data_IF_577191544427
#
_entry.id   IF_577191544427
#
_cell.length_a   1.000
_cell.length_b   1.000
_cell.length_c   1.000
_cell.angle_alpha   90.00
_cell.angle_beta   90.00
_cell.angle_gamma   90.00
#
_symmetry.space_group_name_H-M   'P 1'
#
loop_
_entity.id
_entity.type
_entity.pdbx_description
1 polymer ?
#
# COMPACT_ATOMS: atom_id res chain seq x y z
N UNK A 1 -20.73 9.33 -11.60
CA UNK A 1 -19.16 8.76 -11.21
C UNK A 1 -18.53 9.68 -10.86
N UNK A 2 -17.74 9.45 -10.17
CA UNK A 2 -16.37 9.84 -9.27
C UNK A 2 -15.18 9.76 -10.33
N UNK A 3 -14.39 11.24 -10.34
CA UNK A 3 -13.33 11.57 -11.15
C UNK A 3 -12.16 11.12 -10.42
N UNK A 4 -11.87 11.38 -9.60
CA UNK A 4 -10.77 10.33 -8.59
C UNK A 4 -9.35 11.10 -8.96
N UNK A 5 -8.75 11.37 -10.54
CA UNK A 5 -7.52 11.41 -11.37
C UNK A 5 -7.47 12.47 -12.23
N UNK A 6 -6.90 13.44 -12.57
CA UNK A 6 -7.09 13.98 -13.67
C UNK A 6 -5.72 13.10 -14.63
N UNK A 7 -5.90 13.70 -15.73
CA UNK A 7 -4.99 13.16 -16.63
C UNK A 7 -5.30 12.13 -17.59
N UNK A 8 -4.89 12.02 -18.88
CA UNK A 8 -5.07 11.11 -20.07
C UNK A 8 -4.04 9.99 -20.37
N UNK A 9 -3.00 10.22 -19.59
CA UNK A 9 -1.61 8.93 -19.64
C UNK A 9 -2.20 7.80 -19.07
N UNK A 10 -1.90 6.27 -19.49
CA UNK A 10 -2.07 4.75 -18.88
C UNK A 10 -1.62 5.11 -17.23
N UNK A 11 -0.60 5.88 -17.10
CA UNK A 11 -0.26 6.42 -15.47
C UNK A 11 -1.09 6.72 -14.61
N UNK A 12 -2.20 8.28 -15.28
CA UNK A 12 -3.68 8.59 -14.77
C UNK A 12 -4.65 7.64 -14.73
N UNK A 13 -4.39 6.70 -15.83
CA UNK A 13 -5.29 6.14 -15.63
C UNK A 13 -5.65 4.57 -14.67
N UNK A 14 -4.41 4.39 -14.07
CA UNK A 14 -4.16 2.86 -13.52
C UNK A 14 -4.17 3.80 -11.82
N UNK A 15 -3.95 5.14 -11.67
CA UNK A 15 -4.05 5.52 -10.20
C UNK A 15 -5.95 5.97 -10.26
N UNK A 16 -6.34 6.13 -11.14
CA UNK A 16 -8.13 6.03 -11.21
C UNK A 16 -8.26 4.74 -10.62
N UNK A 17 -8.30 3.69 -11.42
CA UNK A 17 -8.31 2.47 -11.00
C UNK A 17 -7.91 2.06 -9.65
N UNK A 18 -6.77 1.84 -9.20
CA UNK A 18 -6.42 2.19 -7.53
C UNK A 18 -7.23 2.54 -6.95
N UNK A 19 -7.76 3.99 -6.85
CA UNK A 19 -8.26 4.43 -6.22
C UNK A 19 -10.00 4.45 -6.02
N UNK A 20 -10.48 3.66 -7.24
CA UNK A 20 -11.80 3.70 -7.24
C UNK A 20 -12.39 2.26 -7.01
N UNK A 21 -12.97 2.39 -5.42
CA UNK A 21 -13.31 0.72 -4.95
C UNK A 21 -14.19 -0.39 -5.87
N UNK A 22 -14.76 0.43 -7.17
CA UNK A 22 -15.04 -0.22 -7.75
C UNK A 22 -14.92 -1.02 -8.76
N UNK A 23 -13.70 -0.83 -9.33
CA UNK A 23 -12.41 -1.57 -9.66
C UNK A 23 -12.16 -2.21 -9.38
N UNK A 24 -12.05 -4.14 -9.95
CA UNK A 24 -11.58 -5.10 -9.40
C UNK A 24 -10.20 -5.46 -9.66
N UNK A 25 -9.28 -5.42 -8.65
CA UNK A 25 -7.93 -5.33 -8.50
C UNK A 25 -7.32 -7.03 -8.89
N UNK A 26 -6.70 -7.03 -9.89
CA UNK A 26 -6.09 -8.22 -10.65
C UNK A 26 -5.45 -8.93 -9.43
N UNK A 27 -6.21 -10.24 -9.13
CA UNK A 27 -5.12 -11.37 -8.55
C UNK A 27 -3.98 -11.84 -9.37
N UNK A 28 -2.65 -11.82 -8.67
CA UNK A 28 -1.56 -12.27 -9.04
C UNK A 28 -1.17 -13.34 -8.67
N UNK A 29 -1.06 -13.55 -7.32
CA UNK A 29 -0.75 -14.63 -6.36
C UNK A 29 -1.61 -15.33 -5.24
N UNK A 30 -1.46 -16.27 -4.60
CA UNK A 30 -2.68 -16.86 -3.57
C UNK A 30 -0.96 -17.20 -2.41
N UNK A 31 -1.02 -16.35 -1.27
CA UNK A 31 -0.99 -16.36 0.45
C UNK A 31 -1.67 -17.08 1.25
N UNK A 32 -1.37 -18.07 2.01
CA UNK A 32 -2.15 -18.46 2.61
C UNK A 32 -2.46 -17.66 3.78
N UNK A 33 -3.25 -17.78 4.67
CA UNK A 33 -3.86 -16.32 5.66
C UNK A 33 -2.64 -16.80 7.01
N UNK A 34 -2.38 -18.31 7.05
CA UNK A 34 -0.66 -18.13 7.99
C UNK A 34 0.13 -17.44 7.51
N UNK A 35 0.77 -17.20 6.25
CA UNK A 35 1.84 -17.28 5.56
C UNK A 35 1.73 -15.37 5.50
N UNK A 36 0.56 -15.29 5.29
CA UNK A 36 -0.01 -13.13 5.98
C UNK A 36 0.51 -13.01 7.24
N UNK A 37 0.08 -13.73 8.02
CA UNK A 37 0.45 -13.99 9.56
C UNK A 37 2.05 -13.50 10.27
N UNK A 38 2.59 -14.40 9.61
CA UNK A 38 3.78 -15.01 9.55
C UNK A 38 4.62 -13.25 8.59
N UNK A 39 4.78 -13.41 7.39
CA UNK A 39 4.63 -12.03 6.82
C UNK A 39 5.12 -11.26 7.70
N UNK A 40 3.68 -10.27 8.26
CA UNK A 40 3.50 -9.53 9.27
C UNK A 40 4.34 -9.74 10.00
N UNK A 41 4.88 -10.79 11.01
CA UNK A 41 5.25 -11.19 12.52
C UNK A 41 4.93 -10.03 13.68
N UNK A 42 3.57 -10.03 13.45
CA UNK A 42 2.69 -9.63 15.37
C UNK A 42 2.23 -10.52 16.29
N UNK A 43 2.65 -11.42 15.86
CA UNK A 43 1.40 -12.65 16.51
C UNK A 43 1.89 -13.83 15.19
N UNK A 44 2.33 -14.80 16.46
CA UNK A 44 2.02 -16.59 15.76
C UNK A 44 1.04 -17.33 15.07
N UNK A 45 0.90 -17.78 14.24
CA UNK A 45 0.05 -18.28 13.28
C UNK A 45 -0.86 -19.19 14.40
N UNK A 46 -2.39 -19.46 14.64
CA UNK A 46 -3.02 -20.15 15.46
C UNK A 46 -2.92 -19.10 17.29
N UNK A 47 -2.25 -18.22 17.21
CA UNK A 47 -1.95 -17.45 18.72
C UNK A 47 -3.77 -16.41 18.75
N UNK A 48 -3.93 -16.13 19.33
CA UNK A 48 -5.02 -15.19 19.94
C UNK A 48 -5.03 -14.10 19.67
N UNK A 49 -6.25 -12.94 19.35
CA UNK A 49 -5.61 -11.60 18.87
C UNK A 49 -5.52 -11.20 20.26
N UNK A 50 -4.65 -9.91 20.66
CA UNK A 50 -4.70 -9.67 21.93
C UNK A 50 -5.15 -8.10 21.87
N UNK A 51 -5.84 -8.41 22.97
CA UNK A 51 -6.91 -6.43 23.19
C UNK A 51 -5.44 -5.72 23.54
N UNK A 52 -5.87 -4.13 23.10
CA UNK A 52 -5.68 -2.91 23.74
C UNK A 52 -6.48 -2.20 24.68
N UNK A 53 -7.60 -2.53 24.38
CA UNK A 53 -8.49 -2.16 25.40
C UNK A 53 -9.93 -3.71 25.92
N UNK A 54 -10.98 -3.09 26.55
CA UNK A 54 -12.49 -4.23 26.70
C UNK A 54 -13.08 -4.56 25.46
N UNK A 55 -14.03 -5.37 24.79
CA UNK A 55 -14.59 -5.22 23.70
C UNK A 55 -15.67 -4.08 23.88
N UNK A 56 -16.31 -3.55 23.00
CA UNK A 56 -17.06 -2.46 22.68
C UNK A 56 -18.51 -2.43 23.60
N UNK A 57 -19.04 -3.56 23.86
CA UNK A 57 -19.92 -3.82 23.95
C UNK A 57 -20.06 -4.46 25.88
N UNK A 58 -18.75 -4.63 26.02
CA UNK A 58 -18.36 -4.43 27.78
C UNK A 58 -17.93 -2.91 28.40
N UNK A 59 -17.93 -2.42 27.46
CA UNK A 59 -17.95 -0.67 27.71
C UNK A 59 -19.23 0.06 28.42
N UNK A 60 -19.04 1.01 29.42
CA UNK A 60 -20.31 1.94 29.90
C UNK A 60 -20.11 2.89 28.94
N UNK A 61 -20.22 3.09 27.46
CA UNK A 61 -20.11 4.36 27.22
C UNK A 61 -21.48 4.94 27.01
N UNK A 62 -21.14 6.90 27.22
CA UNK A 62 -22.60 7.64 27.45
C UNK A 62 -22.85 7.97 25.88
N UNK A 63 -24.53 7.93 25.80
CA UNK A 63 -25.00 8.32 25.01
C UNK A 63 -24.35 9.24 23.73
N UNK A 64 -24.10 8.64 22.69
CA UNK A 64 -23.94 9.38 21.64
C UNK A 64 -24.16 9.67 20.19
N UNK A 65 -24.91 9.99 19.42
CA UNK A 65 -25.79 9.84 18.63
C UNK A 65 -24.84 9.71 17.09
N UNK A 66 -23.73 10.51 17.63
CA UNK A 66 -22.32 10.58 15.84
C UNK A 66 -21.91 9.16 16.16
N UNK A 67 -21.42 8.53 17.38
CA UNK A 67 -20.81 7.08 17.31
C UNK A 67 -21.63 5.94 17.34
N UNK A 68 -23.20 5.90 17.58
CA UNK A 68 -24.18 5.21 16.70
C UNK A 68 -24.28 5.58 15.19
N UNK A 69 -24.01 6.66 14.54
CA UNK A 69 -24.24 6.37 13.39
C UNK A 69 -23.15 5.85 12.46
N UNK A 70 -22.19 5.65 12.84
CA UNK A 70 -20.97 5.16 12.96
C UNK A 70 -20.18 3.93 13.20
N UNK A 71 -20.48 2.69 12.09
CA UNK A 71 -20.36 1.17 12.39
C UNK A 71 -19.09 1.05 12.39
N UNK A 72 -18.47 0.09 13.70
CA UNK A 72 -16.91 -0.37 14.25
C UNK A 72 -16.29 -1.27 13.37
N UNK A 73 -15.36 -1.86 12.93
CA UNK A 73 -14.95 -2.56 12.74
C UNK A 73 -14.78 -3.65 13.11
N UNK A 74 -14.19 -4.82 12.89
CA UNK A 74 -14.32 -6.05 13.91
C UNK A 74 -13.24 -5.79 14.92
N UNK A 75 -12.13 -5.61 14.29
CA UNK A 75 -11.12 -5.55 15.30
C UNK A 75 -11.41 -4.45 16.17
N UNK A 76 -11.78 -3.28 15.82
CA UNK A 76 -12.18 -2.39 16.98
C UNK A 76 -13.71 -2.86 17.75
N UNK A 77 -14.69 -3.39 17.52
CA UNK A 77 -15.62 -4.26 18.76
C UNK A 77 -14.64 -5.37 19.40
N UNK A 78 -13.88 -5.75 19.14
CA UNK A 78 -13.25 -7.36 19.40
C UNK A 78 -12.35 -6.21 20.70
N UNK A 79 -12.03 -5.11 20.75
CA UNK A 79 -10.79 -4.15 21.19
C UNK A 79 -9.09 -4.62 20.94
N UNK A 80 -8.85 -5.14 19.70
CA UNK A 80 -7.57 -5.77 19.23
C UNK A 80 -7.11 -4.24 19.22
N UNK A 81 -5.25 -4.87 19.27
CA UNK A 81 -4.69 -4.07 19.15
C UNK A 81 -4.28 -3.14 17.51
N UNK A 82 -3.85 -2.10 17.86
CA UNK A 82 -3.37 -1.61 16.19
C UNK A 82 -2.15 -2.16 15.86
N UNK A 83 -1.96 -2.33 14.34
CA UNK A 83 -0.61 -2.94 14.65
C UNK A 83 -0.80 -2.71 12.76
N UNK A 84 0.56 -2.94 11.69
CA UNK A 84 0.99 -2.34 10.45
C UNK A 84 0.99 -3.18 9.64
N UNK A 85 1.12 -3.02 8.52
CA UNK A 85 1.97 -3.24 7.35
C UNK A 85 2.54 -2.30 6.85
N UNK A 86 4.16 -2.38 6.32
CA UNK A 86 4.30 -0.99 5.67
C UNK A 86 5.71 -1.70 4.35
N UNK A 87 5.12 -0.65 2.75
CA UNK A 87 5.78 -1.30 1.90
C UNK A 87 7.21 -0.36 1.41
N UNK A 88 8.27 -0.75 0.63
CA UNK A 88 9.53 0.07 -0.21
C UNK A 88 8.35 -0.26 -1.31
N UNK A 89 8.44 1.24 -2.42
CA UNK A 89 8.25 0.45 -3.67
C UNK A 89 9.37 0.96 -4.66
N UNK A 90 9.77 0.46 -5.50
CA UNK A 90 10.93 0.79 -6.61
C UNK A 90 10.97 2.24 -7.50
N UNK A 91 11.14 2.98 -7.31
CA UNK A 91 11.01 3.93 -8.67
C UNK A 91 11.30 3.64 -9.88
N UNK A 92 11.70 2.19 -10.13
CA UNK A 92 11.79 1.91 -11.70
C UNK A 92 10.53 1.30 -11.69
N UNK A 93 9.39 1.55 -11.88
CA UNK A 93 7.97 0.97 -12.31
C UNK A 93 7.27 -0.31 -11.48
N UNK A 94 7.28 -0.10 -10.05
CA UNK A 94 6.68 -0.68 -9.19
C UNK A 94 5.57 -0.45 -9.62
N UNK A 95 4.09 -1.05 -9.27
CA UNK A 95 2.65 -1.05 -9.99
C UNK A 95 2.06 -0.16 -8.74
N UNK A 96 2.47 0.29 -7.66
CA UNK A 96 2.00 1.09 -6.74
C UNK A 96 2.72 1.76 -5.99
N UNK A 97 3.09 2.67 -5.56
CA UNK A 97 3.98 4.07 -5.27
C UNK A 97 2.94 5.08 -4.02
N UNK A 98 3.58 5.43 -3.32
CA UNK A 98 3.69 5.74 -1.77
C UNK A 98 2.20 6.50 -2.06
N UNK A 99 2.10 7.90 -2.65
CA UNK A 99 1.16 8.85 -2.47
C UNK A 99 -0.32 8.14 -3.78
N UNK A 100 -0.28 6.68 -4.22
CA UNK A 100 -0.93 6.12 -4.77
C UNK A 100 -1.50 5.41 -3.26
N UNK A 101 -0.62 4.90 -2.91
CA UNK A 101 -1.54 3.81 -1.89
C UNK A 101 -2.16 4.35 -1.05
N UNK A 102 -1.80 5.37 -0.16
CA UNK A 102 -2.81 6.38 0.62
C UNK A 102 -4.19 6.55 0.20
N UNK A 103 -4.11 7.12 -1.06
CA UNK A 103 -5.33 7.68 -1.72
C UNK A 103 -6.40 6.76 -1.67
N UNK A 104 -5.53 5.40 -2.57
CA UNK A 104 -6.58 4.43 -3.14
C UNK A 104 -6.97 3.56 -1.52
N UNK A 105 -6.32 3.51 -0.48
CA UNK A 105 -6.57 2.69 0.52
C UNK A 105 -7.83 3.99 1.45
N UNK A 106 -7.71 4.96 1.40
CA UNK A 106 -8.71 5.85 2.04
C UNK A 106 -10.10 5.65 1.02
N UNK A 107 -10.01 5.41 -0.04
CA UNK A 107 -11.20 5.50 -0.67
C UNK A 107 -11.69 4.14 -0.59
N UNK A 108 -10.95 2.78 0.11
CA UNK A 108 -11.12 1.05 -0.44
C UNK A 108 -11.55 1.04 1.23
N UNK A 109 -10.65 1.09 1.89
CA UNK A 109 -11.11 0.58 3.07
C UNK A 109 -11.51 1.27 4.97
N UNK A 110 -11.90 0.80 5.50
CA UNK A 110 -12.57 1.59 6.44
C UNK A 110 -11.68 1.53 7.63
N UNK A 111 -11.53 2.32 8.76
CA UNK A 111 -10.79 2.26 10.14
C UNK A 111 -9.55 2.07 10.16
N UNK A 112 -8.83 2.74 8.96
CA UNK A 112 -7.69 2.89 9.06
C UNK A 112 -6.81 4.59 9.22
N UNK A 113 -5.27 4.29 9.44
CA UNK A 113 -4.53 4.97 9.32
C UNK A 113 -3.09 4.95 8.45
N UNK A 114 -2.59 5.91 7.68
CA UNK A 114 -1.93 5.58 6.74
C UNK A 114 -0.81 7.33 6.44
N UNK A 115 0.80 6.30 6.20
CA UNK A 115 1.64 7.22 6.25
C UNK A 115 2.01 7.54 4.80
N UNK A 116 2.63 8.51 4.24
CA UNK A 116 2.99 8.17 3.14
C UNK A 116 4.52 9.26 3.39
N UNK A 117 5.65 8.33 2.82
CA UNK A 117 7.09 9.16 2.28
C UNK A 117 7.71 8.98 1.14
N UNK A 118 8.85 9.20 1.22
CA UNK A 118 9.28 8.49 0.04
C UNK A 118 10.27 7.06 -0.42
N UNK A 119 10.48 6.97 0.39
CA UNK A 119 11.34 5.30 0.95
C UNK A 119 9.65 4.19 1.91
N UNK A 120 9.16 4.67 1.99
CA UNK A 120 8.44 3.87 2.66
C UNK A 120 6.71 4.15 2.37
N UNK A 121 5.89 3.69 2.65
CA UNK A 121 4.49 3.62 3.13
C UNK A 121 3.63 2.60 3.84
N UNK A 122 3.27 2.69 4.89
CA UNK A 122 2.76 2.23 6.04
C UNK A 122 0.89 2.20 5.85
N UNK A 123 0.50 1.30 6.54
CA UNK A 123 -0.50 1.38 7.16
C UNK A 123 -1.24 1.00 7.95
N UNK A 124 -1.89 1.36 8.97
CA UNK A 124 -2.36 1.03 10.69
C UNK A 124 -3.64 0.78 10.80
N UNK A 125 -3.74 -0.09 11.27
CA UNK A 125 -5.10 -1.03 11.44
C UNK A 125 -5.70 -1.24 13.04
N UNK A 126 -6.74 -2.02 13.12
CA UNK A 126 -6.98 -3.51 14.10
C UNK A 126 -6.45 -4.47 13.23
N UNK A 127 -5.48 -5.21 14.38
CA UNK A 127 -4.88 -6.59 14.09
C UNK A 127 -5.70 -7.25 13.33
N UNK A 128 -6.96 -7.67 13.49
CA UNK A 128 -7.71 -8.87 12.74
C UNK A 128 -8.00 -7.77 11.01
N UNK A 129 -8.35 -6.83 11.11
CA UNK A 129 -8.55 -6.13 10.01
C UNK A 129 -7.54 -5.64 9.08
N UNK A 130 -5.99 -5.34 9.86
CA UNK A 130 -5.10 -5.24 9.28
C UNK A 130 -4.33 -6.67 8.16
N UNK A 131 -4.48 -7.97 9.13
CA UNK A 131 -4.07 -9.35 8.06
C UNK A 131 -4.99 -9.34 7.06
N UNK A 132 -6.81 -9.26 7.20
CA UNK A 132 -7.45 -9.17 5.66
C UNK A 132 -7.03 -8.04 5.05
N UNK A 133 -6.80 -6.76 5.48
CA UNK A 133 -6.41 -6.24 4.03
C UNK A 133 -5.01 -6.18 3.33
N UNK A 134 -4.31 -6.96 4.41
CA UNK A 134 -2.84 -6.86 4.12
C UNK A 134 -2.82 -8.33 2.61
N UNK A 135 -3.82 -9.06 2.87
CA UNK A 135 -3.95 -10.55 1.86
C UNK A 135 -4.45 -9.30 0.83
N UNK A 136 -5.13 -8.80 0.53
CA UNK A 136 -5.72 -8.11 -1.25
C UNK A 136 -4.33 -7.11 -1.36
N UNK A 137 -3.40 -7.01 -0.47
CA UNK A 137 -2.50 -5.88 -0.58
C UNK A 137 -1.27 -6.27 -1.17
N UNK A 138 -1.07 -7.92 -0.92
CA UNK A 138 0.29 -8.71 -0.70
C UNK A 138 -0.15 -9.80 -2.89
N UNK A 139 -1.61 -9.94 -2.65
CA UNK A 139 -2.12 -11.12 -3.47
C UNK A 139 -2.27 -10.41 -4.89
N UNK A 140 -2.35 -9.13 -4.98
CA UNK A 140 -2.95 -8.26 -5.88
C UNK A 140 -2.07 -7.21 -6.63
N UNK A 141 -2.36 -6.74 -8.03
CA UNK A 141 -1.43 -5.51 -8.61
C UNK A 141 -1.19 -4.64 -7.92
N UNK A 142 -1.41 -4.50 -6.53
CA UNK A 142 -0.58 -3.42 -5.08
C UNK A 142 0.84 -4.50 -5.35
N UNK A 143 1.23 -5.31 -5.63
CA UNK A 143 2.53 -5.72 -5.12
C UNK A 143 3.21 -6.66 -6.33
N UNK A 144 4.51 -6.23 -6.93
CA UNK A 144 5.07 -6.70 -7.22
C UNK A 144 6.46 -7.78 -6.67
N UNK A 145 6.97 -8.67 -6.44
CA UNK A 145 7.57 -9.58 -6.22
C UNK A 145 9.02 -8.74 -6.08
N UNK A 146 9.32 -8.39 -6.60
CA UNK A 146 11.14 -7.85 -7.07
C UNK A 146 11.29 -6.36 -6.80
N UNK A 147 10.32 -5.65 -6.94
CA UNK A 147 9.62 -3.57 -7.34
C UNK A 147 9.06 -3.46 -5.98
N UNK A 148 8.60 -4.35 -5.29
CA UNK A 148 8.10 -4.10 -3.81
C UNK A 148 8.25 -4.87 -2.62
N UNK A 149 9.22 -4.22 -1.70
CA UNK A 149 9.48 -5.00 -0.81
C UNK A 149 8.68 -4.73 0.87
N UNK A 150 8.49 -5.63 1.32
CA UNK A 150 7.69 -5.75 2.72
C UNK A 150 8.50 -4.97 3.54
N UNK A 151 8.82 -4.14 4.34
CA UNK A 151 9.90 -3.64 5.32
C UNK A 151 9.35 -2.42 6.28
N UNK A 152 9.46 -3.18 7.70
CA UNK A 152 8.78 -2.09 8.85
C UNK A 152 10.25 -1.49 9.58
N UNK A 153 11.30 -1.93 9.04
CA UNK A 153 12.82 -1.53 9.39
C UNK A 153 13.76 -1.38 8.27
N UNK A 154 14.69 -0.28 8.64
CA UNK A 154 15.76 -0.38 7.30
C UNK A 154 15.14 -0.37 5.57
N UNK A 155 14.64 0.51 5.48
CA UNK A 155 13.48 0.81 4.48
C UNK A 155 14.46 1.21 2.98
N UNK A 156 15.53 1.53 3.07
CA UNK A 156 16.39 1.79 2.00
C UNK A 156 16.10 1.16 0.83
N UNK A 157 15.92 1.38 -0.54
CA UNK A 157 15.94 0.54 -2.05
C UNK A 157 15.20 1.35 -2.55
N UNK A 158 14.02 1.82 -2.35
CA UNK A 158 13.28 2.95 -3.77
C UNK A 158 13.99 3.57 -4.62
N UNK A 159 14.70 4.21 -4.69
CA UNK A 159 15.53 4.81 -5.18
C UNK A 159 16.66 4.56 -5.64
N UNK A 160 17.16 3.19 -5.44
CA UNK A 160 18.55 2.34 -5.70
C UNK A 160 18.83 1.66 -7.06
N UNK A 161 19.53 1.83 -7.75
CA UNK A 161 19.45 0.27 -8.93
C UNK A 161 19.07 -0.61 -8.38
N UNK A 162 18.41 -1.60 -9.22
CA UNK A 162 18.10 -2.82 -9.19
C UNK A 162 19.61 -3.72 -8.91
N UNK A 163 19.20 -4.98 -8.23
CA UNK A 163 20.63 -6.06 -8.51
C UNK A 163 20.34 -6.78 -9.77
N UNK A 164 21.50 -7.44 -9.89
CA UNK A 164 21.38 -8.04 -11.42
C UNK A 164 20.04 -9.34 -11.77
N UNK A 165 19.29 -9.72 -10.82
CA UNK A 165 18.69 -10.42 -10.84
C UNK A 165 17.36 -9.30 -11.42
N UNK A 166 16.80 -7.97 -10.90
CA UNK A 166 15.94 -6.95 -11.43
C UNK A 166 15.43 -7.05 -10.00
N UNK A 167 16.06 -7.32 -8.52
CA UNK A 167 15.08 -7.24 -7.19
C UNK A 167 15.45 -5.62 -6.74
N UNK A 168 14.84 -5.21 -6.32
CA UNK A 168 14.93 -3.97 -5.27
C UNK A 168 15.98 -4.26 -4.02
N UNK A 169 16.86 -3.17 -3.66
CA UNK A 169 18.03 -3.58 -2.64
C UNK A 169 17.26 -3.68 -1.21
N UNK A 170 17.56 -4.60 -0.82
CA UNK A 170 17.21 -4.64 1.01
C UNK A 170 18.32 -4.61 1.66
N UNK A 171 18.94 -4.18 2.55
CA UNK A 171 19.47 -4.09 3.24
C UNK A 171 19.37 -5.55 4.65
N UNK A 172 18.50 -6.17 4.70
CA UNK A 172 17.88 -7.08 5.22
C UNK A 172 18.01 -8.49 4.72
N UNK A 173 17.50 -7.90 3.21
CA UNK A 173 17.45 -9.32 2.46
C UNK A 173 16.28 -10.36 2.86
N UNK A 174 15.25 -9.51 3.17
CA UNK A 174 14.02 -9.90 3.61
C UNK A 174 13.11 -11.21 2.54
N UNK A 175 13.58 -10.43 0.91
CA UNK A 175 13.13 -10.72 0.23
C UNK A 175 14.22 -11.30 -0.89
N UNK A 176 14.42 -12.47 -1.37
CA UNK A 176 15.21 -13.48 -1.90
C UNK A 176 14.65 -13.87 -3.22
N UNK A 177 15.65 -13.64 -4.75
CA UNK A 177 15.30 -14.13 -5.62
C UNK A 177 16.08 -15.69 -5.50
N UNK A 178 15.02 -16.90 -6.04
CA UNK A 178 15.56 -18.21 -5.98
C UNK A 178 15.51 -18.10 -7.88
N UNK A 179 16.96 -18.83 -7.69
CA UNK A 179 17.52 -18.68 -9.32
C UNK A 179 17.38 -20.24 -9.99
N UNK A 180 17.19 -21.20 -9.26
CA UNK A 180 16.19 -22.70 -9.59
C UNK A 180 14.98 -22.55 -10.09
N UNK A 181 14.24 -21.70 -9.26
CA UNK A 181 12.75 -21.74 -9.50
C UNK A 181 12.33 -20.57 -10.44
N UNK A 182 12.62 -19.47 -10.30
CA UNK A 182 12.73 -18.19 -11.06
C UNK A 182 11.68 -17.51 -9.67
N UNK A 183 11.31 -17.80 -8.95
CA UNK A 183 10.42 -17.16 -7.65
C UNK A 183 11.12 -16.64 -6.45
N UNK A 184 10.73 -15.36 -6.12
CA UNK A 184 10.90 -14.36 -4.85
C UNK A 184 10.13 -15.49 -3.52
N UNK A 185 11.10 -15.55 -2.54
CA UNK A 185 10.65 -16.16 -1.27
C UNK A 185 11.16 -15.30 -0.50
N UNK A 186 9.66 -14.87 0.75
CA UNK A 186 10.34 -14.26 1.63
C UNK A 186 10.79 -14.98 2.65
N UNK A 187 11.91 -14.83 3.26
CA UNK A 187 12.77 -15.64 3.93
C UNK A 187 12.83 -14.84 5.76
N UNK A 188 12.50 -13.82 5.74
CA UNK A 188 12.45 -12.87 7.19
C UNK A 188 10.80 -12.27 7.10
N UNK A 189 10.67 -12.03 8.34
CA UNK A 189 9.51 -11.21 8.07
C UNK A 189 9.79 -9.43 8.34
N UNK A 190 8.61 -8.60 8.36
CA UNK A 190 8.85 -7.33 8.21
C UNK A 190 10.13 -6.83 8.46
N UNK A 191 10.02 -6.81 9.83
CA UNK A 191 10.81 -6.34 10.66
C UNK A 191 12.15 -6.83 10.78
N UNK A 192 12.58 -7.98 9.84
CA UNK A 192 14.25 -9.19 9.99
C UNK A 192 14.10 -9.91 10.61
N UNK A 193 13.16 -10.69 11.08
CA UNK A 193 13.34 -11.96 11.87
C UNK A 193 13.32 -12.83 10.82
N UNK A 194 13.76 -14.05 11.01
CA UNK A 194 13.91 -15.32 9.76
C UNK A 194 12.72 -15.79 10.68
N UNK A 195 12.29 -16.53 8.95
CA UNK A 195 11.23 -17.35 8.67
C UNK A 195 11.27 -18.47 9.26
N UNK A 196 10.72 -19.58 9.93
CA UNK A 196 10.86 -21.34 9.91
C UNK A 196 11.06 -21.74 8.84
N UNK A 197 10.30 -20.81 8.31
CA UNK A 197 9.99 -21.50 6.34
C UNK A 197 9.82 -20.23 5.99
N UNK A 198 10.10 -20.29 4.63
CA UNK A 198 10.39 -19.10 3.58
C UNK A 198 8.44 -19.03 3.06
N UNK A 199 8.31 -18.19 2.65
CA UNK A 199 7.21 -17.83 2.20
C UNK A 199 7.07 -17.36 0.00
N UNK A 200 6.99 -18.80 -0.08
CA UNK A 200 7.22 -17.93 -1.53
C UNK A 200 6.05 -16.91 -1.97
N UNK A 201 6.34 -15.85 -2.40
CA UNK A 201 5.61 -14.76 -3.15
C UNK A 201 5.79 -14.45 -4.71
N UNK A 202 6.09 -15.88 -5.46
CA UNK A 202 6.13 -16.02 -6.81
C UNK A 202 7.01 -15.54 -7.62
N UNK A 203 6.77 -15.42 -9.13
CA UNK A 203 7.30 -14.57 -10.10
C UNK A 203 7.63 -13.09 -10.17
N UNK A 204 9.12 -12.15 -10.16
CA UNK A 204 8.27 -11.25 -10.74
C UNK A 204 7.63 -10.45 -11.62
N UNK A 205 7.01 -10.09 -12.15
CA UNK A 205 6.33 -8.94 -13.24
C UNK A 205 7.54 -9.14 -14.13
N UNK A 206 7.29 -9.25 -15.69
CA UNK A 206 7.85 -8.05 -16.46
C UNK A 206 8.10 -7.04 -16.48
N UNK A 207 9.04 -6.64 -17.58
CA UNK A 207 8.89 -5.21 -17.75
C UNK A 207 8.11 -4.56 -18.39
N UNK A 208 7.30 -5.62 -19.07
CA UNK A 208 6.26 -5.21 -20.35
C UNK A 208 4.67 -4.57 -19.29
N UNK A 209 4.80 -5.76 -18.67
CA UNK A 209 3.74 -5.65 -17.36
C UNK A 209 4.21 -4.69 -16.47
N UNK A 210 4.95 -4.58 -16.18
CA UNK A 210 5.03 -3.37 -14.94
C UNK A 210 5.34 -1.96 -15.12
N UNK A 211 5.38 -1.58 -16.62
CA UNK A 211 5.34 -0.01 -17.55
C UNK A 211 3.66 -0.47 -17.66
N UNK A 212 3.34 -1.25 -17.85
CA UNK A 212 1.42 -1.08 -18.11
C UNK A 212 0.48 -0.82 -16.96
N UNK A 213 1.63 -1.63 -15.83
CA UNK A 213 0.08 -1.01 -14.24
C UNK A 213 1.51 -0.29 -13.73
N UNK A 214 2.54 0.72 -13.79
CA UNK A 214 2.71 1.38 -12.82
C UNK A 214 1.77 2.61 -12.33
N UNK A 215 2.29 3.44 -11.65
CA UNK A 215 1.74 4.52 -11.14
C UNK A 215 2.41 5.68 -10.77
N UNK A 216 3.83 5.19 -11.40
CA UNK A 216 5.51 6.44 -11.37
C UNK A 216 4.84 7.00 -12.78
N UNK A 217 5.52 8.52 -13.09
CA UNK A 217 5.98 9.22 -13.98
C UNK A 217 7.23 9.22 -14.54
N UNK A 218 7.91 9.16 -15.62
CA UNK A 218 9.02 8.70 -15.98
C UNK A 218 9.46 9.08 -17.54
N UNK A 219 10.54 9.83 -17.73
CA UNK A 219 11.19 10.12 -19.21
C UNK A 219 11.46 8.80 -19.48
N UNK A 220 11.43 7.79 -19.21
CA UNK A 220 11.95 6.38 -20.21
C UNK A 220 10.84 5.76 -19.91
N UNK A 221 9.22 6.22 -19.76
CA UNK A 221 8.14 5.84 -19.52
C UNK A 221 7.27 6.84 -19.84
N UNK A 222 5.80 6.84 -19.54
CA UNK A 222 5.43 8.28 -19.65
C UNK A 222 5.72 9.38 -18.71
N UNK A 223 6.19 10.21 -19.38
CA UNK A 223 6.38 11.62 -18.53
C UNK A 223 5.68 12.49 -18.29
N UNK A 224 5.34 12.88 -17.03
CA UNK A 224 4.61 13.94 -16.24
C UNK A 224 4.18 15.07 -17.20
N UNK A 225 5.27 15.50 -17.45
CA UNK A 225 5.20 17.07 -18.08
C UNK A 225 4.27 16.51 -19.79
N UNK A 226 4.02 15.32 -20.15
CA UNK A 226 3.22 15.43 -21.50
C UNK A 226 2.00 15.10 -21.58
N UNK A 227 1.57 14.68 -19.62
CA UNK A 227 0.31 14.63 -19.45
C UNK A 227 -0.31 15.61 -19.08
N UNK A 228 -0.24 17.01 -19.99
CA UNK A 228 -1.12 17.95 -19.74
C UNK A 228 -2.32 18.46 -19.04
N UNK A 229 -3.32 17.91 -19.12
CA UNK A 229 -4.48 17.79 -18.20
C UNK A 229 -3.55 17.15 -16.58
N UNK A 230 -3.01 16.38 -15.89
CA UNK A 230 -2.60 16.27 -15.14
C UNK A 230 -2.13 17.71 -14.40
N UNK A 231 -0.92 18.23 -15.31
CA UNK A 231 0.13 18.89 -14.87
C UNK A 231 -0.77 20.71 -15.06
N UNK A 232 -1.94 21.17 -15.87
CA UNK A 232 -3.12 21.98 -15.94
C UNK A 232 -3.96 22.23 -14.46
N UNK A 233 -4.09 20.78 -13.77
CA UNK A 233 -5.07 20.64 -12.85
C UNK A 233 -4.08 20.71 -11.53
N UNK A 234 -3.04 20.30 -11.64
CA UNK A 234 -1.73 20.90 -10.51
C UNK A 234 -1.52 22.25 -10.46
N UNK A 235 -1.16 22.89 -11.61
CA UNK A 235 -0.91 24.13 -11.73
C UNK A 235 -2.15 24.59 -11.13
N UNK A 236 -3.43 24.40 -11.63
CA UNK A 236 -4.70 25.21 -10.98
C UNK A 236 -4.82 25.26 -9.85
N UNK A 237 -4.38 24.15 -9.23
CA UNK A 237 -4.13 24.10 -7.15
C UNK A 237 -3.59 25.01 -6.43
N UNK A 238 -2.27 25.13 -7.82
CA UNK A 238 -1.34 25.49 -6.96
C UNK A 238 -1.93 27.51 -6.66
N UNK A 239 -1.97 27.62 -8.14
CA UNK A 239 -2.48 29.14 -8.42
C UNK A 239 -4.33 29.50 -7.21
N UNK A 240 -4.91 28.90 -7.61
CA UNK A 240 -6.24 29.00 -6.81
C UNK A 240 -5.61 28.53 -4.92
N UNK A 241 -5.26 28.15 -4.68
CA UNK A 241 -4.56 28.14 -2.87
C UNK A 241 -3.54 29.69 -2.79
N UNK A 242 -2.73 29.74 -3.41
CA UNK A 242 -1.94 30.95 -3.86
C UNK A 242 -3.05 32.43 -3.27
N UNK A 243 -4.28 32.51 -4.26
CA UNK A 243 -5.24 33.60 -4.42
C UNK A 243 -6.17 33.38 -3.25
N UNK A 244 -6.40 32.04 -2.91
CA UNK A 244 -7.73 31.97 -1.76
C UNK A 244 -6.80 32.41 -0.39
N UNK A 245 -5.66 32.27 -0.56
CA UNK A 245 -5.16 32.71 1.09
C UNK A 245 -4.71 34.32 1.16
N UNK A 246 -4.43 34.94 -0.56
CA UNK A 246 -4.35 36.46 -0.17
C UNK A 246 -5.68 37.10 -0.35
N UNK A 247 -6.44 36.66 -0.62
CA UNK A 247 -7.93 37.20 -0.92
C UNK A 247 -8.53 36.18 -1.04
N UNK A 248 -9.55 35.87 -0.63
CA UNK A 248 -10.77 34.31 -1.01
C UNK A 248 -12.22 35.23 -1.55
N UNK A 249 -12.06 36.31 -1.85
CA UNK A 249 -13.51 37.11 -1.96
C UNK A 249 -12.91 37.62 -3.77
N UNK A 250 -11.27 37.77 -4.30
CA UNK A 250 -11.06 38.39 -5.10
C UNK A 250 -10.82 36.65 -5.92
N UNK A 251 -11.67 35.79 -6.84
CA UNK A 251 -11.44 35.01 -7.35
C UNK A 251 -10.36 35.10 -8.67
N UNK A 252 -9.77 33.69 -8.87
CA UNK A 252 -8.87 34.22 -10.04
C UNK A 252 -9.35 34.75 -11.22
#
# INVERSE_FOLDING_TARGET
>A
MVQIYPGTSQVAQNRRNFTNPEYELEKLREISDEDVVKILGHKAPGEEYKSVHPPLDEMDEPDDSVRELVAPIDGAKAGDRIRYIQFVDSMYFAPAQPFLRARSYLSRFRGIDTGTLSGRQVVEARERDIEKLSKILLETEYFDTARTGIRGGSVHGHSLRLDENGLMFDMLRRQVFNKETGKVEMVKDQIGKELDEPVILGEPLDEETLRAKTTIYRIDGEAYKDDVDAVKVCQRIHVSRSFGAFNPEAGW
#
